data_IF_219073664810
#
_entry.id   IF_219073664810
#
_cell.length_a   1.000
_cell.length_b   1.000
_cell.length_c   1.000
_cell.angle_alpha   90.00
_cell.angle_beta   90.00
_cell.angle_gamma   90.00
#
_symmetry.space_group_name_H-M   'P 1'
#
loop_
_entity.id
_entity.type
_entity.pdbx_description
1 polymer ?
#
# COMPACT_ATOMS: atom_id res chain seq x y z
N UNK A 1 25.70 -1.95 -2.43
CA UNK A 1 24.54 -1.09 -2.55
C UNK A 1 24.95 -1.69 -4.54
N UNK A 2 24.02 -1.83 -5.40
CA UNK A 2 24.50 -2.07 -6.76
C UNK A 2 24.07 -0.64 -7.68
N UNK A 3 24.71 -0.08 -8.33
CA UNK A 3 24.65 0.96 -8.97
C UNK A 3 22.88 0.97 -9.78
N UNK A 4 22.60 0.41 -9.82
CA UNK A 4 20.78 -0.28 -10.53
C UNK A 4 19.71 0.28 -9.43
N UNK A 5 20.30 0.16 -8.00
CA UNK A 5 19.64 0.51 -6.13
C UNK A 5 18.94 1.81 -6.39
N UNK A 6 20.23 2.70 -7.03
CA UNK A 6 20.67 4.05 -6.94
C UNK A 6 19.62 4.85 -8.40
N UNK A 7 19.48 4.21 -9.42
CA UNK A 7 18.34 4.30 -10.52
C UNK A 7 17.09 4.19 -10.30
N UNK A 8 16.14 5.20 -9.61
CA UNK A 8 14.93 4.62 -9.53
C UNK A 8 14.57 3.87 -10.33
N UNK A 9 13.15 2.84 -9.71
CA UNK A 9 12.01 2.73 -11.31
C UNK A 9 11.45 3.38 -12.21
N UNK A 10 11.42 2.67 -13.36
CA UNK A 10 10.40 3.34 -14.63
C UNK A 10 9.05 4.31 -13.70
N UNK A 11 9.05 5.21 -13.99
CA UNK A 11 7.66 5.83 -12.86
C UNK A 11 7.26 7.32 -13.77
N UNK A 12 5.87 7.11 -13.69
CA UNK A 12 5.34 8.71 -13.82
C UNK A 12 5.28 9.52 -12.55
N UNK A 13 5.78 10.32 -12.43
CA UNK A 13 5.68 11.05 -11.31
C UNK A 13 6.92 12.02 -11.14
N UNK A 14 7.07 12.82 -10.12
CA UNK A 14 8.33 13.46 -9.57
C UNK A 14 9.34 12.77 -8.71
N UNK A 15 8.81 11.71 -7.96
CA UNK A 15 9.14 11.61 -6.56
C UNK A 15 9.11 9.63 -6.40
N UNK A 16 10.30 8.75 -6.50
CA UNK A 16 10.42 7.62 -6.21
C UNK A 16 9.79 7.38 -5.01
N UNK A 17 10.00 8.00 -4.09
CA UNK A 17 9.33 8.08 -2.91
C UNK A 17 7.82 8.36 -2.43
N UNK A 18 7.15 9.60 -3.17
CA UNK A 18 6.28 10.14 -3.02
C UNK A 18 5.31 9.74 -4.06
N UNK A 19 5.60 8.98 -5.14
CA UNK A 19 5.07 8.64 -6.00
C UNK A 19 4.87 6.77 -6.36
N UNK A 20 6.27 6.39 -7.28
CA UNK A 20 6.20 5.15 -7.13
C UNK A 20 5.93 4.09 -6.05
N UNK A 21 6.38 4.56 -4.65
CA UNK A 21 5.96 3.93 -3.52
C UNK A 21 5.08 3.87 -2.66
N UNK A 22 4.09 5.07 -3.18
CA UNK A 22 2.47 5.46 -2.60
C UNK A 22 1.99 4.46 -3.61
N UNK A 23 2.48 4.46 -5.20
CA UNK A 23 1.47 3.41 -5.91
C UNK A 23 1.49 1.92 -5.48
N UNK A 24 2.50 1.90 -5.25
CA UNK A 24 3.02 -0.04 -5.00
C UNK A 24 2.67 -0.27 -3.59
N UNK A 25 2.27 0.87 -2.45
CA UNK A 25 1.18 0.66 -1.34
C UNK A 25 0.03 0.57 -1.91
N UNK A 26 -0.67 1.07 -2.12
CA UNK A 26 -1.46 0.72 -2.92
C UNK A 26 -1.78 -0.73 -3.86
N UNK A 27 -1.29 -0.89 -4.70
CA UNK A 27 -1.19 -2.44 -5.38
C UNK A 27 -1.37 -3.32 -4.63
N UNK A 28 -0.37 -3.26 -3.11
CA UNK A 28 0.01 -4.62 -2.24
C UNK A 28 -1.32 -4.41 -1.15
N UNK A 29 -1.98 -3.38 -1.10
CA UNK A 29 -3.19 -2.90 -0.32
C UNK A 29 -4.44 -3.76 -1.34
N UNK A 30 -4.57 -3.19 -2.18
CA UNK A 30 -5.45 -3.94 -3.06
C UNK A 30 -5.39 -5.63 -3.35
N UNK A 31 -4.04 -5.79 -3.74
CA UNK A 31 -3.94 -7.43 -3.54
C UNK A 31 -4.47 -8.11 -2.39
N UNK A 32 -3.99 -7.43 -0.93
CA UNK A 32 -4.39 -8.27 -0.13
C UNK A 32 -5.96 -7.89 0.58
N UNK A 33 -6.23 -7.28 0.10
CA UNK A 33 -8.74 -6.96 -0.09
C UNK A 33 -8.62 -8.22 -1.19
N UNK A 34 -7.75 -8.50 -1.54
CA UNK A 34 -7.96 -9.43 -2.94
C UNK A 34 -9.83 -9.52 -3.36
N UNK A 35 -10.27 -8.44 -3.56
CA UNK A 35 -11.73 -7.94 -3.85
C UNK A 35 -11.39 -6.67 -4.40
N UNK A 36 -12.51 -5.82 -5.99
CA UNK A 36 -12.64 -4.51 -5.79
C UNK A 36 -12.81 -3.67 -5.11
N UNK A 37 -12.32 -2.93 -4.69
CA UNK A 37 -12.26 -1.82 -3.43
C UNK A 37 -13.79 -0.65 -3.84
N UNK A 38 -14.26 -0.70 -2.55
CA UNK A 38 -15.81 -0.29 -3.01
C UNK A 38 -15.65 1.51 -1.74
N UNK A 39 -14.89 1.41 -0.75
CA UNK A 39 -14.29 2.29 -0.35
C UNK A 39 -13.35 2.16 0.47
N UNK A 40 -12.08 3.49 0.83
CA UNK A 40 -10.94 3.85 0.86
C UNK A 40 -10.79 5.00 2.00
N UNK A 41 -10.31 4.48 3.03
CA UNK A 41 -9.73 5.49 3.94
C UNK A 41 -8.75 5.84 4.10
N UNK A 42 -7.72 7.01 3.56
CA UNK A 42 -6.50 7.15 3.70
C UNK A 42 -5.98 8.28 4.75
N UNK A 43 -5.30 7.57 5.83
CA UNK A 43 -4.70 8.28 7.16
C UNK A 43 -3.06 8.62 6.24
N UNK A 44 -2.84 9.29 6.00
CA UNK A 44 -1.50 10.10 6.27
C UNK A 44 -0.93 10.73 7.26
N UNK A 45 0.40 10.20 7.31
CA UNK A 45 1.59 10.27 8.66
C UNK A 45 2.61 10.92 7.71
N UNK A 46 3.05 11.95 8.56
CA UNK A 46 4.53 12.81 8.56
C UNK A 46 4.81 13.30 7.09
N UNK A 47 5.37 13.18 6.78
CA UNK A 47 5.78 13.93 5.31
C UNK A 47 4.77 13.35 4.04
N UNK A 48 3.98 12.29 4.31
CA UNK A 48 2.78 12.06 3.08
C UNK A 48 1.95 13.23 3.15
N UNK A 49 1.97 13.49 4.44
CA UNK A 49 0.72 14.16 4.74
C UNK A 49 0.85 16.17 4.22
N UNK A 50 2.34 15.96 4.80
CA UNK A 50 2.25 17.74 4.73
C UNK A 50 3.04 18.30 3.68
N UNK A 51 3.27 16.51 2.68
CA UNK A 51 3.96 17.53 1.11
C UNK A 51 3.21 16.38 -0.46
N UNK A 52 2.55 15.81 0.55
CA UNK A 52 1.98 14.85 -0.45
C UNK A 52 0.82 15.27 -1.98
N UNK A 53 0.05 16.02 -1.34
CA UNK A 53 -0.71 16.93 -2.65
C UNK A 53 0.32 17.30 -3.39
N UNK A 54 0.98 18.10 -3.12
CA UNK A 54 2.36 18.95 -3.79
C UNK A 54 3.50 17.86 -5.32
N UNK A 55 3.59 16.50 -4.18
CA UNK A 55 4.14 15.10 -5.09
C UNK A 55 2.85 14.30 -5.83
N UNK A 56 2.06 14.27 -5.64
CA UNK A 56 0.75 13.66 -6.29
C UNK A 56 0.75 12.34 -5.52
N UNK A 57 1.32 12.30 -4.19
CA UNK A 57 1.17 10.87 -3.34
C UNK A 57 -0.61 10.53 -3.50
N UNK A 58 -1.33 11.42 -2.75
CA UNK A 58 -2.84 11.35 -2.91
C UNK A 58 -3.35 10.55 -4.09
N UNK A 59 -2.98 10.80 -5.50
CA UNK A 59 -3.26 10.29 -6.88
C UNK A 59 -2.36 8.88 -6.73
N UNK A 60 -1.28 8.71 -6.88
CA UNK A 60 -0.44 8.10 -6.65
C UNK A 60 -1.19 6.76 -5.68
N UNK A 61 -1.53 6.90 -4.08
CA UNK A 61 -2.15 5.72 -3.73
C UNK A 61 -3.46 5.35 -4.11
N UNK A 62 -3.94 5.81 -4.76
CA UNK A 62 -5.67 5.39 -5.18
C UNK A 62 -5.37 5.51 -6.60
N UNK A 63 -4.26 5.49 -7.43
CA UNK A 63 -3.95 4.83 -8.45
C UNK A 63 -3.72 3.12 -8.72
N UNK A 64 -2.79 2.75 -7.40
CA UNK A 64 -2.55 1.60 -7.00
C UNK A 64 -3.25 1.37 -6.36
N UNK A 65 -4.02 1.47 -5.95
CA UNK A 65 -5.64 1.09 -4.85
C UNK A 65 -7.05 0.22 -6.31
N UNK A 66 -6.43 1.29 -7.46
CA UNK A 66 -7.54 0.84 -8.89
C UNK A 66 -6.08 -0.43 -9.42
N UNK A 67 -4.99 -0.47 -8.74
CA UNK A 67 -4.14 -1.61 -9.58
C UNK A 67 -3.23 -0.86 -10.71
N UNK A 68 -2.96 0.29 -10.54
CA UNK A 68 -2.25 0.90 -11.77
C UNK A 68 -0.60 0.69 -11.53
N UNK A 69 -0.03 0.43 -12.53
CA UNK A 69 1.32 0.08 -11.99
C UNK A 69 1.85 1.47 -12.09
N UNK A 70 2.95 1.42 -11.72
CA UNK A 70 4.07 2.69 -11.36
C UNK A 70 4.63 3.44 -12.31
N UNK A 71 4.30 3.44 -13.58
CA UNK A 71 4.42 3.84 -14.89
C UNK A 71 3.56 4.00 -15.30
N UNK A 72 2.33 3.94 -15.31
CA UNK A 72 1.01 4.21 -15.63
C UNK A 72 0.88 5.47 -15.69
N UNK A 73 0.57 6.02 -17.54
CA UNK A 73 -0.16 7.45 -17.33
C UNK A 73 -1.18 8.04 -17.06
N UNK A 74 -1.91 6.94 -16.54
CA UNK A 74 -3.30 7.05 -16.02
C UNK A 74 -3.03 7.72 -14.94
N UNK A 75 -1.76 7.94 -13.89
CA UNK A 75 -1.81 7.83 -12.57
C UNK A 75 -2.52 9.37 -11.96
N UNK A 76 -1.69 10.15 -12.91
CA UNK A 76 -2.75 11.78 -12.49
C UNK A 76 -4.04 12.03 -12.46
N UNK A 77 -5.07 10.95 -13.04
CA UNK A 77 -6.11 11.05 -13.29
C UNK A 77 -6.85 10.03 -12.28
N UNK A 78 -6.45 9.45 -11.86
CA UNK A 78 -6.76 8.74 -10.70
C UNK A 78 -7.74 8.48 -9.65
N UNK A 79 -8.16 9.98 -9.67
CA UNK A 79 -9.59 10.23 -8.81
C UNK A 79 -10.95 10.15 -9.64
N UNK A 80 -10.86 10.39 -11.03
CA UNK A 80 -11.52 10.42 -11.90
C UNK A 80 -11.56 8.85 -12.21
N UNK A 81 -10.38 8.14 -12.61
CA UNK A 81 -10.62 6.60 -12.83
C UNK A 81 -11.30 6.07 -11.70
N UNK A 82 -11.26 6.63 -10.42
CA UNK A 82 -12.05 5.99 -8.82
C UNK A 82 -13.68 6.22 -8.93
N UNK A 83 -14.06 7.59 -9.18
CA UNK A 83 -15.53 7.58 -9.66
C UNK A 83 -15.90 6.57 -10.75
N UNK A 84 -15.38 6.51 -12.00
CA UNK A 84 -15.75 6.01 -12.79
C UNK A 84 -15.65 4.02 -12.51
N UNK A 85 -14.68 3.84 -11.29
CA UNK A 85 -14.70 2.86 -10.98
C UNK A 85 -15.81 2.13 -9.87
N UNK A 86 -17.00 3.53 -9.24
CA UNK A 86 -17.84 3.53 -8.19
C UNK A 86 -16.46 3.10 -6.86
N UNK A 87 -15.12 3.60 -6.39
CA UNK A 87 -14.44 3.55 -5.46
C UNK A 87 -14.72 4.29 -4.87
N UNK A 88 -15.56 5.00 -3.47
CA UNK A 88 -15.37 6.13 -2.93
C UNK A 88 -13.89 6.03 -2.03
N UNK A 89 -13.37 7.17 -1.99
CA UNK A 89 -12.22 7.53 -0.75
C UNK A 89 -12.29 8.92 -0.08
N UNK A 90 -11.06 8.90 0.70
CA UNK A 90 -11.19 9.79 1.79
C UNK A 90 -9.88 10.10 2.05
N UNK A 91 -9.50 11.21 2.03
CA UNK A 91 -7.89 11.41 2.91
C UNK A 91 -8.07 12.57 4.75
N UNK A 92 -7.51 11.38 5.41
CA UNK A 92 -7.12 12.38 6.72
C UNK A 92 -5.33 12.16 7.13
N UNK A 93 -5.26 13.11 8.03
CA UNK A 93 -4.40 13.16 8.85
C UNK A 93 -3.86 12.07 9.96
N UNK A 94 -3.21 11.62 10.22
CA UNK A 94 -2.52 10.78 11.31
C UNK A 94 -0.98 10.82 11.68
N UNK A 95 -0.89 10.19 13.29
CA UNK A 95 0.25 10.83 13.64
C UNK A 95 0.27 9.30 14.49
N UNK A 96 1.55 8.46 13.96
CA UNK A 96 1.88 7.39 14.07
C UNK A 96 3.04 7.05 14.83
N UNK A 97 3.12 6.87 16.36
CA UNK A 97 4.61 6.71 16.99
C UNK A 97 5.44 5.77 16.41
N UNK A 98 6.66 6.84 16.27
CA UNK A 98 7.93 5.45 15.88
C UNK A 98 7.56 5.25 14.69
N UNK A 99 7.34 5.38 13.39
CA UNK A 99 6.94 5.60 12.26
C UNK A 99 7.52 5.93 11.26
N UNK A 100 7.89 5.65 10.11
CA UNK A 100 8.42 5.95 8.76
C UNK A 100 7.86 7.26 8.29
N UNK A 101 8.35 8.93 8.24
CA UNK A 101 8.21 10.08 7.76
C UNK A 101 7.14 9.43 6.51
N UNK A 102 7.43 8.84 5.63
CA UNK A 102 5.97 8.33 4.36
C UNK A 102 5.34 6.92 4.77
N UNK A 103 4.60 7.29 5.81
CA UNK A 103 3.79 6.29 6.23
C UNK A 103 2.40 6.55 6.00
N UNK A 104 1.61 5.40 5.59
CA UNK A 104 0.10 5.63 5.48
C UNK A 104 -0.47 4.50 6.03
N UNK A 105 -1.79 4.81 6.35
CA UNK A 105 -3.10 3.96 7.45
C UNK A 105 -4.41 3.56 6.36
N UNK A 106 -4.36 2.81 5.83
CA UNK A 106 -5.57 2.46 4.78
C UNK A 106 -6.32 1.75 5.48
N UNK A 107 -7.71 1.89 5.87
CA UNK A 107 -8.38 1.26 5.99
C UNK A 107 -9.72 1.23 4.90
N UNK A 108 -9.85 -0.20 4.10
CA UNK A 108 -10.47 -0.80 2.81
C UNK A 108 -11.48 -1.36 3.43
N UNK A 109 -12.65 -1.70 2.59
CA UNK A 109 -13.79 -2.13 2.22
C UNK A 109 -13.99 -2.48 0.74
N UNK A 110 -14.45 -3.91 1.06
CA UNK A 110 -14.14 -4.56 -1.04
C UNK A 110 -16.05 -4.34 -1.37
N UNK A 111 -16.52 -4.49 -2.31
CA UNK A 111 -17.55 -4.79 -2.65
C UNK A 111 -18.28 -5.72 -1.91
N UNK A 112 -17.77 -6.85 -1.45
CA UNK A 112 -18.42 -8.41 -0.98
C UNK A 112 -18.46 -8.18 0.52
N UNK A 113 -18.12 -6.94 1.19
CA UNK A 113 -18.04 -6.31 2.82
C UNK A 113 -16.90 -6.92 3.04
N UNK A 114 -15.69 -7.36 3.04
CA UNK A 114 -14.42 -7.82 3.15
C UNK A 114 -13.86 -6.33 3.94
N UNK A 115 -13.25 -6.43 4.92
CA UNK A 115 -12.04 -5.32 5.88
C UNK A 115 -11.28 -5.71 5.64
N UNK A 116 -10.34 -4.82 5.52
CA UNK A 116 -8.51 -4.99 5.71
C UNK A 116 -8.35 -3.52 5.90
N UNK A 117 -7.37 -3.79 7.10
CA UNK A 117 -6.78 -2.24 7.93
C UNK A 117 -5.24 -2.63 7.36
N UNK A 118 -4.60 -1.72 7.06
CA UNK A 118 -2.93 -1.61 6.49
C UNK A 118 -2.31 -0.43 6.74
N UNK A 119 -1.11 -0.76 7.88
CA UNK A 119 -0.16 0.09 7.72
C UNK A 119 1.33 -0.02 6.97
N UNK A 120 1.60 0.95 6.17
CA UNK A 120 2.60 0.45 5.39
C UNK A 120 3.38 1.73 5.01
N UNK A 121 4.75 1.89 4.64
CA UNK A 121 5.72 2.54 4.57
C UNK A 121 6.36 2.91 3.07
N UNK A 122 6.82 3.65 3.08
CA UNK A 122 7.82 4.34 1.55
C UNK A 122 8.97 4.29 1.91
N UNK A 123 10.26 3.51 1.60
CA UNK A 123 10.98 3.41 2.41
C UNK A 123 12.41 4.17 1.20
N UNK A 124 11.80 4.56 0.22
CA UNK A 124 12.51 5.43 -0.88
C UNK A 124 12.91 4.68 -1.85
N UNK A 125 13.36 4.92 -2.88
CA UNK A 125 13.86 4.11 -4.13
C UNK A 125 12.81 3.12 -4.77
N UNK A 126 11.57 3.76 -4.68
CA UNK A 126 10.24 2.83 -4.86
C UNK A 126 10.11 1.67 -3.80
N UNK A 127 10.70 1.36 -3.27
CA UNK A 127 10.44 0.23 -2.25
C UNK A 127 9.57 0.54 -1.10
N UNK A 128 8.92 -0.31 -0.70
CA UNK A 128 8.15 0.30 0.40
C UNK A 128 8.35 -1.25 2.11
N UNK A 129 7.53 -0.95 2.84
CA UNK A 129 7.42 -1.87 3.93
C UNK A 129 6.05 -2.04 4.11
N UNK A 130 5.52 -3.14 4.35
CA UNK A 130 4.12 -3.07 5.15
C UNK A 130 4.35 -3.65 6.74
N UNK A 131 4.18 -2.41 7.32
CA UNK A 131 4.45 -2.68 8.90
C UNK A 131 3.26 -3.36 9.67
N UNK A 132 1.91 -3.36 9.05
CA UNK A 132 0.96 -4.21 9.95
C UNK A 132 -0.41 -4.02 9.02
N UNK A 133 -0.74 -5.24 9.75
CA UNK A 133 -2.26 -5.22 9.14
C UNK A 133 -3.24 -6.10 10.05
N UNK A 134 -4.29 -4.84 10.43
CA UNK A 134 -5.79 -5.76 10.44
C UNK A 134 -5.05 -5.49 12.56
N UNK A 135 -4.60 -5.03 12.39
CA UNK A 135 -3.66 -4.24 14.02
C UNK A 135 -2.51 -5.72 14.13
N UNK A 136 -2.15 -6.12 13.64
CA UNK A 136 -0.83 -7.36 13.55
C UNK A 136 0.28 -7.02 13.10
N UNK A 137 1.34 -7.16 14.09
CA UNK A 137 2.74 -6.74 13.24
C UNK A 137 3.12 -7.27 12.35
N UNK A 138 3.80 -6.65 10.85
CA UNK A 138 3.65 -7.55 9.24
C UNK A 138 5.31 -6.70 9.33
N UNK A 139 6.14 -7.45 8.33
CA UNK A 139 7.62 -6.89 7.99
C UNK A 139 7.89 -7.45 6.53
N UNK A 140 7.27 -7.16 5.60
CA UNK A 140 7.60 -7.43 3.76
C UNK A 140 7.23 -6.26 3.03
N UNK A 141 8.50 -6.39 1.92
CA UNK A 141 7.92 -5.26 0.71
C UNK A 141 7.79 -5.75 -0.28
N UNK A 142 6.98 -6.61 -0.42
CA UNK A 142 5.87 -7.27 -1.44
C UNK A 142 7.10 -7.39 -2.77
N UNK A 143 8.20 -7.93 -2.84
CA UNK A 143 8.62 -7.66 -3.83
C UNK A 143 9.03 -9.07 -4.06
N UNK A 144 8.59 -10.32 -3.12
CA UNK A 144 8.91 -11.54 -3.63
C UNK A 144 7.13 -12.29 -3.57
N UNK A 145 6.74 -12.94 -4.04
CA UNK A 145 5.44 -13.79 -3.66
C UNK A 145 5.55 -14.21 -2.55
N UNK A 146 4.40 -13.60 -1.51
CA UNK A 146 4.14 -13.29 -0.32
C UNK A 146 2.92 -14.15 0.51
N UNK A 147 2.34 -15.45 1.15
CA UNK A 147 1.40 -15.94 1.64
C UNK A 147 1.78 -15.44 3.30
N UNK A 148 0.77 -14.83 3.38
CA UNK A 148 0.14 -14.33 4.68
C UNK A 148 -0.86 -15.01 5.20
N UNK A 149 -0.54 -15.69 6.90
CA UNK A 149 -1.58 -16.73 7.72
C UNK A 149 -1.54 -16.19 8.52
N UNK A 150 -2.96 -15.42 9.22
CA UNK A 150 -3.31 -15.22 10.33
C UNK A 150 -3.89 -16.92 11.20
N UNK A 151 -3.17 -16.85 11.95
CA UNK A 151 -3.41 -17.82 12.60
C UNK A 151 -3.18 -17.26 14.55
N UNK A 152 -4.13 -18.39 15.55
CA UNK A 152 -3.75 -18.44 16.86
C UNK A 152 -2.70 -19.28 17.04
N UNK A 153 -1.77 -18.49 17.62
CA UNK A 153 0.03 -19.33 17.87
C UNK A 153 -0.47 -20.23 18.76
N UNK A 154 -0.22 -21.66 18.43
CA UNK A 154 -0.12 -22.84 19.54
C UNK A 154 0.99 -23.55 18.78
N UNK A 155 1.13 -24.26 19.60
CA UNK A 155 1.88 -25.37 19.24
C UNK A 155 1.64 -26.75 17.95
N UNK A 156 2.27 -27.03 16.72
CA UNK A 156 2.13 -27.62 15.90
C UNK A 156 1.94 -26.67 14.47
N UNK A 157 0.94 -25.20 14.73
CA UNK A 157 0.46 -24.72 13.70
C UNK A 157 1.05 -24.78 12.15
N UNK A 158 2.48 -23.88 13.04
CA UNK A 158 3.72 -23.88 11.76
C UNK A 158 3.82 -25.43 11.05
N UNK A 159 3.93 -26.22 12.09
CA UNK A 159 3.91 -27.75 11.13
C UNK A 159 2.70 -27.90 10.13
N UNK A 160 1.59 -27.55 10.74
CA UNK A 160 0.32 -27.81 9.75
C UNK A 160 0.21 -27.11 8.46
N UNK A 161 0.73 -25.68 8.02
CA UNK A 161 0.52 -24.45 7.59
C UNK A 161 1.55 -24.81 6.76
N UNK A 162 3.01 -25.13 7.47
CA UNK A 162 4.02 -25.93 5.78
C UNK A 162 4.07 -27.58 5.33
N UNK A 163 3.19 -28.24 6.14
CA UNK A 163 2.68 -29.16 5.41
C UNK A 163 1.34 -29.21 4.23
N UNK A 164 0.46 -28.11 4.23
CA UNK A 164 -0.28 -27.47 3.41
C UNK A 164 0.48 -26.97 2.35
N UNK A 165 1.90 -26.47 2.14
CA UNK A 165 2.42 -26.04 1.45
C UNK A 165 3.60 -26.69 0.78
N UNK A 166 4.13 -27.64 0.80
CA UNK A 166 5.04 -28.61 0.57
C UNK A 166 4.60 -29.78 -0.31
#
# INVERSE_FOLDING_TARGET
MNILDIIGPVMVGPSSSHTAGAVRIGLVAGKLLAEPIKEAQIHLHGSFWATGSGHGTDRAIVAGLLGLAVDDARIPHSFELADEAGMRFSFDHVELVDAHPNTVKLNLTGVNGSVLEVVAASIGGGRIRVCEIDGLPANFEGDYPTLIVRNIDQPGHVMEVTAMLG
#
